data_IF_467834670856
#
_entry.id   IF_467834670856
#
_cell.length_a   1.000
_cell.length_b   1.000
_cell.length_c   1.000
_cell.angle_alpha   90.00
_cell.angle_beta   90.00
_cell.angle_gamma   90.00
#
_symmetry.space_group_name_H-M   'P 1'
#
loop_
_entity.id
_entity.type
_entity.pdbx_description
1 polymer ?
#
# COMPACT_ATOMS: atom_id res chain seq x y z
N UNK A 1 -5.09 -29.42 14.10
CA UNK A 1 -4.43 -29.22 12.92
C UNK A 1 -3.20 -29.48 12.68
N UNK A 2 -3.63 -30.63 11.47
CA UNK A 2 -2.04 -31.01 11.03
C UNK A 2 -1.16 -29.86 10.77
N UNK A 3 -0.30 -29.29 11.02
CA UNK A 3 0.62 -28.56 10.49
C UNK A 3 1.06 -29.27 8.96
N UNK A 4 0.35 -27.90 7.86
CA UNK A 4 0.80 -28.62 6.21
C UNK A 4 1.77 -29.25 6.39
N UNK A 5 2.05 -30.47 5.66
CA UNK A 5 3.10 -31.04 5.07
C UNK A 5 4.66 -29.80 5.07
N UNK A 6 4.44 -28.85 4.17
CA UNK A 6 5.21 -27.21 4.51
C UNK A 6 5.54 -26.89 5.80
N UNK A 7 5.07 -26.80 6.63
CA UNK A 7 5.57 -26.55 7.94
C UNK A 7 6.75 -27.31 8.85
N UNK A 8 6.07 -28.51 8.78
CA UNK A 8 6.98 -29.61 9.09
C UNK A 8 8.74 -29.92 8.33
N UNK A 9 8.10 -29.45 6.81
CA UNK A 9 9.46 -29.12 6.26
C UNK A 9 10.26 -28.31 6.66
N UNK A 10 10.03 -26.52 6.63
CA UNK A 10 10.30 -25.76 7.13
C UNK A 10 10.67 -25.87 8.27
N UNK A 11 10.59 -26.41 9.11
CA UNK A 11 10.98 -26.43 10.75
C UNK A 11 12.28 -27.70 10.49
N UNK A 12 12.13 -28.30 10.16
CA UNK A 12 13.08 -29.16 9.90
C UNK A 12 14.31 -28.66 9.57
N UNK A 13 14.12 -28.03 8.34
CA UNK A 13 15.57 -27.16 7.74
C UNK A 13 16.07 -26.21 8.74
N UNK A 14 15.24 -25.47 9.09
CA UNK A 14 15.26 -24.10 10.38
C UNK A 14 16.71 -25.41 11.73
N UNK A 15 16.28 -26.62 11.66
CA UNK A 15 16.37 -27.12 12.79
C UNK A 15 18.08 -27.70 12.42
N UNK A 16 18.24 -27.35 11.31
CA UNK A 16 19.64 -27.13 10.38
C UNK A 16 20.86 -26.80 10.26
N UNK A 17 20.16 -25.11 10.80
CA UNK A 17 20.95 -24.23 10.41
C UNK A 17 21.93 -24.36 11.60
N UNK A 18 23.18 -23.75 11.35
CA UNK A 18 24.44 -23.78 13.07
C UNK A 18 23.32 -22.46 13.29
N UNK A 19 23.52 -22.17 15.18
CA UNK A 19 23.19 -21.84 16.02
C UNK A 19 23.25 -20.15 15.68
N UNK A 20 24.70 -20.01 15.55
CA UNK A 20 25.26 -18.56 15.19
C UNK A 20 24.70 -18.14 13.60
N UNK A 21 23.71 -18.47 13.00
CA UNK A 21 22.63 -17.76 11.92
C UNK A 21 21.18 -18.12 12.11
N UNK A 22 21.12 -18.46 13.48
CA UNK A 22 19.92 -18.50 13.25
C UNK A 22 18.84 -17.30 14.45
N UNK A 23 19.82 -16.42 14.76
CA UNK A 23 19.10 -14.76 14.55
C UNK A 23 19.39 -13.90 13.24
N UNK A 24 20.11 -14.82 12.44
CA UNK A 24 19.62 -14.21 10.78
C UNK A 24 18.15 -14.88 10.63
N UNK A 25 17.98 -15.71 10.71
CA UNK A 25 17.13 -16.40 10.25
C UNK A 25 15.50 -16.05 10.95
N UNK A 26 15.61 -16.12 12.33
CA UNK A 26 14.49 -15.58 13.52
C UNK A 26 14.09 -14.60 13.13
N UNK A 27 15.25 -13.14 12.35
CA UNK A 27 15.13 -11.31 12.08
C UNK A 27 14.31 -11.94 10.75
N UNK A 28 14.70 -12.42 9.72
CA UNK A 28 14.13 -12.83 8.65
C UNK A 28 12.55 -13.41 8.68
N UNK A 29 11.87 -14.17 9.31
CA UNK A 29 10.98 -14.70 9.49
C UNK A 29 9.97 -13.96 10.30
N UNK A 30 10.83 -12.94 11.18
CA UNK A 30 10.04 -11.98 11.95
C UNK A 30 9.49 -10.74 11.44
N UNK A 31 10.38 -10.48 10.86
CA UNK A 31 10.07 -9.23 9.38
C UNK A 31 8.96 -9.54 8.44
N UNK A 32 9.15 -11.01 8.09
CA UNK A 32 7.99 -11.49 7.27
C UNK A 32 6.79 -11.57 7.62
N UNK A 33 6.32 -12.23 9.07
CA UNK A 33 5.43 -11.96 9.69
C UNK A 33 4.98 -10.44 9.85
N UNK A 34 5.46 -10.16 10.43
CA UNK A 34 5.45 -8.82 10.60
C UNK A 34 4.76 -7.52 9.25
N UNK A 35 5.32 -7.64 8.29
CA UNK A 35 5.00 -7.42 7.47
C UNK A 35 3.95 -8.05 6.31
N UNK A 36 3.54 -9.04 6.61
CA UNK A 36 2.26 -9.65 6.05
C UNK A 36 1.28 -9.00 7.29
N UNK A 37 1.43 -9.30 8.29
CA UNK A 37 0.43 -8.12 9.60
C UNK A 37 -0.09 -6.76 9.19
N UNK A 38 0.89 -6.42 8.67
CA UNK A 38 1.00 -5.05 8.35
C UNK A 38 0.54 -4.94 6.90
N UNK A 39 0.56 -5.85 6.32
CA UNK A 39 -0.01 -5.53 4.60
C UNK A 39 -1.66 -6.26 4.54
N UNK A 40 -2.51 -7.34 5.89
CA UNK A 40 -3.81 -7.10 5.75
C UNK A 40 -3.98 -5.78 6.32
N UNK A 41 -4.40 -4.62 5.14
CA UNK A 41 -5.04 -3.69 5.47
C UNK A 41 -7.05 -4.44 5.82
N UNK A 42 -6.97 -4.00 7.04
CA UNK A 42 -8.44 -4.47 7.44
C UNK A 42 -9.20 -3.64 6.93
N UNK A 43 -10.70 -4.48 6.50
CA UNK A 43 -11.63 -4.30 5.92
C UNK A 43 -12.22 -2.40 6.39
N UNK A 44 -12.03 -3.03 8.03
CA UNK A 44 -11.97 -1.92 8.83
C UNK A 44 -11.38 -0.30 8.39
N UNK A 45 -9.94 -0.31 7.85
CA UNK A 45 -9.08 0.86 7.80
C UNK A 45 -9.90 1.56 6.23
N UNK A 46 -9.83 0.43 5.71
CA UNK A 46 -10.72 0.89 3.97
C UNK A 46 -11.61 1.72 4.37
N UNK A 47 -12.92 1.33 5.22
CA UNK A 47 -14.32 1.60 5.75
C UNK A 47 -14.19 2.78 6.30
N UNK A 48 -13.34 2.93 7.17
CA UNK A 48 -12.91 4.46 7.65
C UNK A 48 -12.97 5.54 6.79
N UNK A 49 -12.61 5.73 5.33
CA UNK A 49 -12.80 6.68 4.72
C UNK A 49 -14.02 6.08 3.21
N UNK A 50 -14.48 5.33 3.55
CA UNK A 50 -15.95 5.05 3.11
C UNK A 50 -17.18 6.35 3.26
N UNK A 51 -17.53 7.36 2.68
CA UNK A 51 -18.42 8.16 2.94
C UNK A 51 -18.03 9.09 3.46
N UNK A 52 -16.60 9.48 3.58
CA UNK A 52 -16.11 10.45 4.11
C UNK A 52 -16.33 11.93 2.98
N UNK A 53 -16.96 11.08 1.62
CA UNK A 53 -17.47 12.50 1.14
C UNK A 53 -18.91 13.18 0.59
N UNK A 54 -19.66 11.54 1.01
CA UNK A 54 -20.87 12.17 1.68
C UNK A 54 -21.39 13.01 2.79
N UNK A 55 -20.27 12.81 4.03
CA UNK A 55 -20.33 13.62 4.99
C UNK A 55 -19.58 14.73 4.54
N UNK A 56 -19.37 15.08 3.55
CA UNK A 56 -18.89 16.57 3.07
C UNK A 56 -20.00 17.76 2.67
N UNK A 57 -20.11 18.68 2.94
CA UNK A 57 -21.41 19.61 2.76
C UNK A 57 -21.06 19.70 1.10
N UNK A 58 -21.94 19.50 0.05
CA UNK A 58 -21.91 19.96 -1.12
C UNK A 58 -21.39 21.46 -1.41
N UNK A 59 -21.55 22.58 -0.92
CA UNK A 59 -20.69 23.95 -1.12
C UNK A 59 -18.94 23.38 -1.22
N UNK A 60 -18.64 22.83 -0.32
CA UNK A 60 -17.30 22.80 0.12
C UNK A 60 -16.82 21.44 -0.81
N UNK A 61 -17.48 20.54 -1.44
CA UNK A 61 -17.60 19.40 -2.72
C UNK A 61 -17.27 20.38 -3.70
N UNK A 62 -18.09 20.77 -4.30
CA UNK A 62 -18.28 21.86 -5.42
C UNK A 62 -16.74 22.79 -5.81
N UNK A 63 -16.60 23.81 -4.46
CA UNK A 63 -15.26 24.37 -4.43
C UNK A 63 -14.28 23.47 -4.24
N UNK A 64 -14.04 22.60 -3.94
CA UNK A 64 -12.77 21.25 -3.85
C UNK A 64 -12.94 21.07 -5.49
N UNK A 65 -13.71 20.18 -6.06
CA UNK A 65 -14.04 19.85 -7.23
C UNK A 65 -13.39 20.98 -8.69
N UNK A 66 -13.65 22.05 -8.60
CA UNK A 66 -14.13 23.37 -9.41
C UNK A 66 -11.90 23.70 -9.08
N UNK A 67 -11.51 23.25 -7.79
CA UNK A 67 -10.02 23.67 -8.05
C UNK A 67 -9.28 22.46 -8.32
N UNK A 68 -9.82 21.46 -8.39
CA UNK A 68 -9.02 20.39 -9.16
C UNK A 68 -9.47 20.33 -10.11
N UNK A 69 -10.08 20.61 -10.83
CA UNK A 69 -10.38 20.70 -12.09
C UNK A 69 -9.63 21.88 -13.44
N UNK A 70 -10.10 23.47 -12.53
CA UNK A 70 -8.87 24.49 -12.90
C UNK A 70 -7.66 23.98 -12.95
N UNK A 71 -6.91 23.31 -11.53
CA UNK A 71 -5.34 22.97 -11.52
C UNK A 71 -4.96 21.81 -12.88
N UNK A 72 -5.80 20.74 -13.13
CA UNK A 72 -5.47 19.77 -13.94
C UNK A 72 -5.80 20.26 -15.58
N UNK A 73 -6.97 21.46 -16.03
CA UNK A 73 -6.63 21.98 -17.06
C UNK A 73 -5.56 23.14 -16.98
N UNK A 74 -5.17 23.85 -15.89
CA UNK A 74 -3.46 24.26 -16.06
C UNK A 74 -2.73 23.67 -16.54
N UNK A 75 -2.46 22.88 -15.58
CA UNK A 75 -1.22 21.29 -15.96
C UNK A 75 -1.20 20.69 -17.13
N UNK A 76 -2.78 20.69 -18.14
CA UNK A 76 -2.44 20.34 -19.43
C UNK A 76 -2.25 21.59 -20.65
N UNK A 77 -2.57 23.01 -20.23
CA UNK A 77 -2.51 23.96 -20.81
C UNK A 77 -0.66 23.87 -21.41
N UNK A 78 0.19 23.72 -20.27
CA UNK A 78 1.92 23.40 -20.34
C UNK A 78 2.04 22.55 -21.24
N UNK A 79 1.26 21.70 -21.08
CA UNK A 79 1.77 20.67 -22.47
C UNK A 79 2.06 20.75 -23.88
N UNK A 80 0.48 22.03 -24.24
CA UNK A 80 0.47 22.15 -25.62
C UNK A 80 1.61 22.80 -26.30
N UNK A 81 1.74 23.78 -25.25
CA UNK A 81 2.67 24.75 -25.92
C UNK A 81 3.84 24.13 -26.32
N UNK A 82 4.92 23.34 -25.69
CA UNK A 82 6.38 22.81 -25.34
C UNK A 82 6.35 22.09 -26.95
N UNK A 83 5.12 21.56 -27.60
CA UNK A 83 5.28 20.47 -28.49
C UNK A 83 4.87 21.67 -29.80
N UNK A 84 4.45 22.51 -29.81
CA UNK A 84 4.42 23.54 -31.13
C UNK A 84 5.21 24.55 -31.52
N UNK A 85 6.49 24.44 -30.64
CA UNK A 85 7.75 25.25 -30.82
C UNK A 85 8.69 25.07 -31.47
N UNK A 86 8.64 23.72 -32.94
CA UNK A 86 9.31 23.18 -33.84
C UNK A 86 8.52 23.55 -34.75
N UNK A 87 9.16 24.70 -35.65
CA UNK A 87 8.56 25.05 -36.60
C UNK A 87 9.61 26.22 -37.56
#
# INVERSE_FOLDING_TARGET
MNPSNLCTKLLTEINLIPEEKLEEVYNFIHYFRVGVEASQSTPEQIMQFAGCWDDMPDETFFDFSEEIITRRQQAFLGRRSDESSLS
#
